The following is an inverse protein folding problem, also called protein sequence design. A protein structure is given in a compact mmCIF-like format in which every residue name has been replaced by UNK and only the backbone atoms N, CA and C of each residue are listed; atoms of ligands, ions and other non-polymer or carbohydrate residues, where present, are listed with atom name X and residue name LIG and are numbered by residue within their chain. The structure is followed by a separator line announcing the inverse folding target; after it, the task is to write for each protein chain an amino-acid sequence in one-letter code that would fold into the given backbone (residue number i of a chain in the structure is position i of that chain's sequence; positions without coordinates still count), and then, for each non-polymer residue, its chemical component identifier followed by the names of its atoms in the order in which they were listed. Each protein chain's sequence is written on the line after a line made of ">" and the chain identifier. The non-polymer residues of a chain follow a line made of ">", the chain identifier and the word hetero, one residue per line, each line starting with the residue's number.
data_IF_814498778652
#
_entry.id   IF_814498778652
#
_cell.length_a   1.000
_cell.length_b   1.000
_cell.length_c   1.000
_cell.angle_alpha   90.00
_cell.angle_beta   90.00
_cell.angle_gamma   90.00
#
_symmetry.space_group_name_H-M   'P 1'
#
loop_
_entity.id
_entity.type
_entity.pdbx_description
1 polymer ?
#
# COMPACT_ATOMS: atom_id res chain seq x y z
N UNK A 1 50.35 -62.64 21.68
CA UNK A 1 50.58 -61.73 20.96
C UNK A 1 49.31 -61.03 20.19
N UNK A 2 48.78 -60.85 20.29
CA UNK A 2 47.59 -60.39 19.19
C UNK A 2 46.92 -59.31 19.89
N UNK A 3 47.90 -57.81 19.69
CA UNK A 3 46.91 -56.31 19.88
C UNK A 3 48.03 -55.38 19.27
N UNK A 4 48.82 -55.68 18.32
CA UNK A 4 49.76 -54.40 17.58
C UNK A 4 48.95 -54.28 16.07
N UNK A 5 48.14 -55.35 15.57
CA UNK A 5 47.57 -55.22 14.10
C UNK A 5 46.08 -54.17 14.25
N UNK A 6 45.33 -53.98 15.31
CA UNK A 6 44.28 -52.94 14.94
C UNK A 6 44.47 -51.68 14.88
N UNK A 7 45.41 -51.12 15.63
CA UNK A 7 45.38 -49.40 15.69
C UNK A 7 46.36 -48.91 14.44
N UNK A 8 47.00 -49.65 13.76
CA UNK A 8 47.58 -49.39 12.86
C UNK A 8 46.43 -49.23 11.12
N UNK A 9 45.05 -50.54 11.40
CA UNK A 9 44.03 -50.40 10.25
C UNK A 9 43.38 -49.36 10.16
N UNK A 10 42.95 -49.01 11.88
CA UNK A 10 42.18 -48.21 12.23
C UNK A 10 42.62 -46.61 11.56
N UNK A 11 43.84 -46.65 12.01
CA UNK A 11 44.59 -45.05 11.70
C UNK A 11 44.27 -44.80 10.22
N UNK A 12 45.12 -46.17 9.33
CA UNK A 12 44.98 -45.74 7.59
C UNK A 12 43.27 -45.33 7.09
N UNK A 13 42.37 -46.31 8.34
CA UNK A 13 41.04 -45.81 7.72
C UNK A 13 40.42 -44.55 7.73
N UNK A 14 40.79 -44.20 8.93
CA UNK A 14 40.73 -42.87 9.29
C UNK A 14 41.36 -41.26 8.43
N UNK A 15 42.19 -41.60 8.13
CA UNK A 15 43.09 -40.82 7.43
C UNK A 15 42.76 -41.33 5.89
N UNK A 16 42.78 -41.87 5.63
CA UNK A 16 41.50 -42.81 4.34
C UNK A 16 40.42 -41.63 3.80
N UNK A 17 39.51 -42.03 5.15
CA UNK A 17 38.09 -41.21 5.17
C UNK A 17 38.29 -39.62 5.11
N UNK A 18 39.18 -39.05 6.05
CA UNK A 18 39.64 -37.62 5.98
C UNK A 18 39.86 -37.24 4.75
N UNK A 19 40.40 -38.01 4.12
CA UNK A 19 41.33 -37.29 2.78
C UNK A 19 40.38 -37.52 1.48
N UNK A 20 39.44 -38.88 1.82
CA UNK A 20 38.24 -38.70 0.88
C UNK A 20 36.98 -37.57 0.95
N UNK A 21 36.77 -37.26 1.95
CA UNK A 21 35.90 -35.69 2.61
C UNK A 21 36.33 -34.42 2.01
N UNK A 22 38.03 -33.95 2.43
CA UNK A 22 38.15 -32.95 1.42
C UNK A 22 38.16 -33.26 -0.72
N UNK A 23 38.13 -34.42 -1.04
CA UNK A 23 38.10 -34.50 -2.58
C UNK A 23 36.97 -34.06 -2.78
N UNK A 24 35.51 -34.43 -1.65
CA UNK A 24 34.47 -33.77 -2.15
C UNK A 24 34.06 -32.43 -2.58
N UNK A 25 34.21 -31.98 -2.22
CA UNK A 25 34.03 -30.21 -2.55
C UNK A 25 34.78 -29.98 -4.25
N UNK A 26 35.37 -30.95 -4.90
CA UNK A 26 35.58 -30.31 -6.19
C UNK A 26 34.63 -31.13 -7.40
N UNK A 27 33.88 -31.87 -7.04
CA UNK A 27 32.97 -32.99 -8.04
C UNK A 27 31.76 -32.07 -8.99
N UNK A 28 32.22 -30.37 -9.08
CA UNK A 28 31.12 -30.25 -10.27
C UNK A 28 31.35 -28.46 -9.98
N UNK A 29 32.27 -27.77 -10.64
CA UNK A 29 32.10 -26.68 -10.57
C UNK A 29 31.12 -26.04 -11.47
N UNK A 30 30.97 -24.89 -11.03
CA UNK A 30 29.78 -23.97 -11.19
C UNK A 30 29.39 -24.04 -13.05
N UNK A 31 28.62 -23.89 -13.46
CA UNK A 31 28.10 -23.98 -15.45
C UNK A 31 29.08 -22.89 -15.66
N UNK A 32 30.15 -23.22 -16.39
CA UNK A 32 30.78 -22.01 -17.30
C UNK A 32 32.12 -22.12 -16.36
N UNK A 33 32.56 -22.88 -15.62
CA UNK A 33 33.89 -22.75 -15.38
C UNK A 33 34.48 -24.50 -15.50
N UNK A 34 35.65 -23.91 -16.14
CA UNK A 34 36.83 -25.31 -15.95
C UNK A 34 37.64 -25.54 -14.90
N UNK A 35 37.99 -24.65 -14.05
CA UNK A 35 38.73 -25.04 -13.02
C UNK A 35 40.24 -24.65 -13.36
N UNK A 36 40.47 -23.85 -15.01
CA UNK A 36 41.60 -23.64 -14.87
C UNK A 36 41.64 -21.93 -14.24
N UNK A 37 42.27 -21.89 -13.81
CA UNK A 37 42.21 -20.22 -13.21
C UNK A 37 43.53 -19.36 -14.17
N UNK A 38 43.80 -20.05 -15.12
CA UNK A 38 45.12 -19.56 -15.93
C UNK A 38 44.61 -19.03 -17.36
N UNK A 39 43.79 -19.32 -17.52
CA UNK A 39 43.28 -19.56 -19.66
C UNK A 39 42.02 -18.42 -19.63
N UNK A 40 41.55 -18.60 -20.58
CA UNK A 40 40.36 -17.52 -20.42
C UNK A 40 39.23 -17.62 -20.13
N UNK A 41 38.66 -16.91 -19.21
CA UNK A 41 37.55 -17.57 -18.18
C UNK A 41 36.24 -16.98 -19.46
N UNK A 42 35.22 -17.08 -19.31
CA UNK A 42 34.08 -17.31 -19.82
C UNK A 42 33.94 -15.69 -19.46
N UNK A 43 33.29 -14.36 -19.99
CA UNK A 43 32.43 -13.68 -19.84
C UNK A 43 31.42 -13.43 -18.33
N UNK A 44 31.81 -12.70 -17.45
CA UNK A 44 30.84 -12.98 -16.54
C UNK A 44 29.79 -12.24 -17.18
N UNK A 45 28.12 -12.75 -16.80
CA UNK A 45 27.24 -12.51 -16.79
C UNK A 45 26.79 -10.99 -16.25
N UNK A 46 26.33 -9.91 -16.92
CA UNK A 46 26.18 -8.88 -16.94
C UNK A 46 25.95 -8.44 -15.29
N UNK A 47 26.26 -8.12 -14.19
CA UNK A 47 25.36 -7.78 -12.86
C UNK A 47 24.58 -7.55 -12.54
N UNK A 48 23.33 -8.07 -12.15
CA UNK A 48 22.06 -7.88 -12.01
C UNK A 48 21.76 -7.29 -10.77
N UNK A 49 21.09 -6.08 -10.66
CA UNK A 49 20.21 -5.77 -9.28
C UNK A 49 19.62 -6.23 -8.88
N UNK A 50 19.46 -6.62 -7.64
CA UNK A 50 18.18 -7.30 -6.82
C UNK A 50 17.10 -6.39 -6.84
N UNK A 51 16.18 -7.43 -6.99
CA UNK A 51 14.64 -6.80 -7.03
C UNK A 51 14.12 -7.60 -6.07
N UNK A 52 12.78 -6.70 -5.25
CA UNK A 52 12.02 -7.68 -4.60
C UNK A 52 10.74 -8.52 -5.25
N UNK A 53 9.92 -9.17 -4.85
CA UNK A 53 9.16 -10.08 -5.58
C UNK A 53 7.96 -9.00 -5.71
N UNK A 54 6.58 -9.47 -6.91
CA UNK A 54 5.32 -9.21 -6.09
C UNK A 54 4.80 -10.35 -5.41
N UNK A 55 3.43 -9.86 -5.08
CA UNK A 55 2.36 -10.56 -4.75
C UNK A 55 2.61 -11.16 -3.18
N UNK A 56 3.98 -10.42 -2.36
CA UNK A 56 4.20 -10.67 -1.06
C UNK A 56 3.52 -9.82 0.02
N UNK A 57 4.00 -10.06 1.23
CA UNK A 57 3.50 -9.41 2.18
C UNK A 57 4.21 -9.37 3.52
N UNK A 58 4.33 -8.39 4.06
CA UNK A 58 4.97 -7.74 4.72
C UNK A 58 4.48 -7.51 6.37
N UNK A 59 5.26 -7.43 7.49
CA UNK A 59 4.39 -7.23 8.68
C UNK A 59 4.39 -5.63 8.71
N UNK A 60 5.54 -4.86 8.19
CA UNK A 60 5.52 -3.52 8.42
C UNK A 60 6.04 -2.41 7.15
N UNK A 61 5.57 -1.10 6.77
CA UNK A 61 5.89 -0.39 5.61
C UNK A 61 7.35 0.51 5.95
N UNK A 62 8.22 0.19 4.94
CA UNK A 62 9.29 0.73 5.04
C UNK A 62 9.50 1.55 3.37
N UNK A 63 9.44 3.04 3.88
CA UNK A 63 10.08 3.71 2.53
C UNK A 63 11.34 4.02 1.88
N UNK A 64 11.73 3.66 2.94
CA UNK A 64 13.08 2.81 2.10
C UNK A 64 13.41 1.35 2.50
N UNK A 65 13.47 0.57 1.36
CA UNK A 65 13.69 -0.89 1.24
C UNK A 65 15.28 -1.52 1.04
N UNK A 66 15.91 -1.70 2.70
CA UNK A 66 17.08 -2.67 2.13
C UNK A 66 16.71 -3.81 2.15
N UNK A 67 17.53 -4.71 1.61
CA UNK A 67 17.94 -6.03 1.00
C UNK A 67 17.72 -6.72 2.20
N UNK A 68 18.50 -6.32 3.62
CA UNK A 68 18.69 -6.85 4.67
C UNK A 68 17.28 -7.01 5.13
N UNK A 69 16.92 -6.16 5.30
CA UNK A 69 15.19 -6.03 5.91
C UNK A 69 14.42 -6.49 5.20
N UNK A 70 14.48 -7.21 3.96
CA UNK A 70 13.15 -7.58 3.01
C UNK A 70 13.64 -9.25 3.55
N UNK A 71 11.97 -9.26 4.31
CA UNK A 71 11.37 -10.67 4.75
C UNK A 71 9.96 -11.11 4.06
N UNK A 72 9.65 -11.06 3.20
CA UNK A 72 8.58 -11.57 2.63
C UNK A 72 7.51 -12.95 3.22
N UNK A 73 6.73 -12.09 3.55
CA UNK A 73 5.96 -13.58 4.16
C UNK A 73 4.58 -14.14 2.99
N UNK A 74 3.73 -15.30 3.43
CA UNK A 74 2.60 -15.50 1.61
C UNK A 74 1.34 -14.54 2.81
N UNK A 75 0.60 -13.75 2.46
CA UNK A 75 -0.31 -13.23 2.42
C UNK A 75 -1.71 -14.04 2.80
N UNK A 76 -1.28 -15.54 3.16
CA UNK A 76 -2.30 -16.56 3.86
C UNK A 76 -2.01 -16.40 5.49
N UNK A 77 -0.23 -16.14 5.91
CA UNK A 77 -0.12 -15.63 6.81
C UNK A 77 -0.63 -13.66 7.55
N UNK A 78 -0.24 -14.05 8.73
CA UNK A 78 -0.82 -12.77 9.88
C UNK A 78 0.31 -11.54 9.25
N UNK A 79 -0.31 -10.41 8.28
CA UNK A 79 0.54 -9.44 8.03
C UNK A 79 0.17 -8.20 8.09
N UNK A 80 0.48 -6.93 7.75
CA UNK A 80 0.08 -5.78 7.79
C UNK A 80 0.53 -5.14 6.34
N UNK A 81 0.81 -5.25 5.25
CA UNK A 81 1.39 -4.76 4.42
C UNK A 81 1.24 -5.95 3.00
N UNK A 82 0.94 -5.49 2.29
CA UNK A 82 1.04 -5.85 0.67
C UNK A 82 1.60 -5.39 -0.42
N UNK A 83 2.41 -6.16 -0.63
CA UNK A 83 3.11 -5.64 -1.93
C UNK A 83 2.11 -5.78 -3.39
N UNK A 84 1.46 -4.74 -3.78
CA UNK A 84 0.84 -5.19 -4.58
C UNK A 84 1.28 -5.12 -6.63
N UNK A 85 2.55 -4.32 -6.46
CA UNK A 85 2.79 -4.20 -7.74
C UNK A 85 5.07 -3.78 -7.31
N UNK A 86 5.44 -4.08 -8.54
CA UNK A 86 6.88 -3.87 -8.50
C UNK A 86 7.48 -3.07 -9.97
N UNK A 87 7.39 -2.09 -9.99
CA UNK A 87 7.54 -1.20 -11.05
C UNK A 87 9.21 -0.27 -11.04
N UNK A 88 9.50 0.14 -12.28
CA UNK A 88 10.97 0.76 -12.42
C UNK A 88 10.75 2.06 -13.25
N UNK A 89 11.48 3.14 -12.39
CA UNK A 89 12.31 3.92 -12.99
C UNK A 89 12.31 4.03 -14.06
N UNK A 90 11.86 4.98 -15.11
CA UNK A 90 12.65 5.01 -16.60
C UNK A 90 13.18 6.42 -16.55
N UNK A 91 13.99 6.75 -17.80
CA UNK A 91 14.14 7.82 -18.50
C UNK A 91 14.73 8.28 -17.17
N UNK A 92 15.28 9.83 -17.44
CA UNK A 92 15.69 10.67 -16.27
C UNK A 92 15.69 10.12 -14.65
N UNK A 93 14.52 9.96 -14.19
CA UNK A 93 14.25 9.83 -13.05
C UNK A 93 15.34 8.28 -13.09
N UNK A 94 15.67 7.11 -13.45
CA UNK A 94 16.54 6.37 -13.35
C UNK A 94 17.78 6.37 -13.52
N UNK A 95 18.28 7.58 -14.12
CA UNK A 95 19.50 7.56 -14.42
C UNK A 95 20.54 9.12 -13.33
N UNK A 96 19.30 9.21 -12.42
CA UNK A 96 19.30 9.84 -11.27
C UNK A 96 20.82 8.77 -9.81
N UNK A 97 21.35 9.81 -10.08
CA UNK A 97 22.52 9.49 -8.67
C UNK A 97 22.44 8.91 -7.32
N UNK A 98 21.19 9.39 -7.06
CA UNK A 98 20.23 9.06 -6.01
C UNK A 98 19.14 8.90 -5.93
N UNK A 99 18.27 7.57 -5.26
CA UNK A 99 16.71 7.76 -5.52
C UNK A 99 16.08 8.92 -5.49
N UNK A 100 14.98 8.97 -5.54
CA UNK A 100 14.27 10.13 -6.29
C UNK A 100 13.91 10.31 -4.49
N UNK A 101 13.59 11.85 -4.27
CA UNK A 101 13.43 12.80 -2.71
C UNK A 101 12.15 12.67 -2.29
N UNK A 102 11.84 12.88 -1.18
CA UNK A 102 10.42 12.76 -1.02
C UNK A 102 9.85 14.31 -1.81
N UNK A 103 8.56 13.98 -1.58
CA UNK A 103 7.67 15.38 -2.62
C UNK A 103 8.60 15.53 -4.53
N UNK A 104 9.45 14.57 -4.81
CA UNK A 104 10.36 15.21 -6.00
C UNK A 104 8.60 14.87 -6.76
N UNK A 105 8.84 15.24 -8.47
CA UNK A 105 8.12 14.95 -9.52
C UNK A 105 8.57 13.37 -9.62
N UNK A 106 9.25 12.99 -9.61
CA UNK A 106 10.10 11.32 -9.74
C UNK A 106 8.90 10.57 -8.90
N UNK A 107 8.41 10.69 -7.45
CA UNK A 107 8.38 9.77 -6.73
C UNK A 107 6.36 10.20 -6.80
N UNK A 108 6.35 11.33 -7.22
CA UNK A 108 4.93 11.51 -7.69
C UNK A 108 4.53 10.58 -8.59
N UNK A 109 5.47 10.81 -9.83
CA UNK A 109 4.96 9.80 -10.96
C UNK A 109 5.01 8.27 -10.01
N UNK A 110 5.89 7.95 -9.51
CA UNK A 110 5.58 6.50 -9.24
C UNK A 110 4.56 6.77 -8.07
N UNK A 111 4.43 6.93 -7.35
CA UNK A 111 2.93 7.83 -6.28
C UNK A 111 1.29 7.42 -7.57
N UNK A 112 1.81 8.13 -8.44
CA UNK A 112 0.50 8.13 -9.35
C UNK A 112 0.02 6.78 -10.63
N UNK A 113 1.74 5.91 -10.69
CA UNK A 113 1.39 4.93 -11.11
C UNK A 113 0.92 3.70 -10.40
N UNK A 114 1.33 3.85 -8.86
CA UNK A 114 1.10 2.81 -7.36
C UNK A 114 -0.60 3.20 -7.25
N UNK A 115 -1.30 4.57 -7.56
CA UNK A 115 -2.57 4.81 -7.20
C UNK A 115 -3.25 4.23 -8.33
N UNK A 116 -3.02 3.81 -9.78
CA UNK A 116 -3.64 3.05 -10.51
C UNK A 116 -3.78 1.76 -10.31
N UNK A 117 -2.52 1.14 -9.88
CA UNK A 117 -2.07 -0.25 -9.72
C UNK A 117 -2.77 -0.96 -8.67
N UNK A 118 -2.88 -0.02 -7.30
CA UNK A 118 -3.89 -0.21 -6.30
C UNK A 118 -5.18 -0.40 -6.60
N UNK A 119 -5.91 0.72 -7.23
CA UNK A 119 -7.08 0.43 -7.38
C UNK A 119 -7.85 -0.50 -8.46
N UNK A 120 -7.11 -0.91 -9.26
CA UNK A 120 -7.23 -1.81 -10.30
C UNK A 120 -7.06 -3.53 -9.59
N UNK A 121 -6.19 -3.41 -8.72
CA UNK A 121 -6.08 -4.58 -7.54
C UNK A 121 -7.34 -4.65 -6.70
N UNK A 122 -7.49 -3.67 -5.95
CA UNK A 122 -9.00 -3.30 -5.01
C UNK A 122 -10.12 -3.75 -5.89
N UNK A 123 -10.39 -3.23 -7.48
CA UNK A 123 -11.50 -3.22 -8.14
C UNK A 123 -12.35 -2.20 -7.35
N UNK A 124 -11.62 -1.19 -7.23
CA UNK A 124 -12.48 0.15 -6.57
C UNK A 124 -10.94 1.30 -6.10
N UNK A 125 -11.70 2.57 -6.18
CA UNK A 125 -10.98 3.43 -5.48
C UNK A 125 -10.68 3.23 -4.10
N UNK A 126 -9.32 3.16 -3.83
CA UNK A 126 -8.94 3.15 -2.45
C UNK A 126 -9.52 3.87 -1.16
N UNK A 127 -9.65 5.26 -1.46
CA UNK A 127 -10.29 6.29 -1.15
C UNK A 127 -11.70 6.07 -0.50
N UNK A 128 -12.52 5.20 -1.35
CA UNK A 128 -14.04 4.65 -0.64
C UNK A 128 -13.79 3.80 0.33
N UNK A 129 -12.65 3.09 0.82
CA UNK A 129 -12.41 2.41 2.25
C UNK A 129 -10.94 2.74 3.05
N UNK A 130 -11.31 1.88 4.03
CA UNK A 130 -10.49 2.17 5.17
C UNK A 130 -8.59 1.29 4.91
N UNK A 131 -8.30 2.10 3.43
CA UNK A 131 -6.96 1.80 3.11
C UNK A 131 -6.08 2.86 3.05
N UNK A 132 -5.09 2.57 2.81
CA UNK A 132 -4.15 3.22 2.35
C UNK A 132 -2.81 2.97 1.71
N UNK A 133 -2.17 3.54 0.78
CA UNK A 133 -1.24 2.72 0.08
C UNK A 133 0.00 3.66 0.24
N UNK A 134 1.40 3.18 0.11
CA UNK A 134 2.88 3.94 0.05
C UNK A 134 4.12 3.69 -1.10
N UNK A 135 4.25 4.06 -1.15
CA UNK A 135 6.00 4.05 -2.42
C UNK A 135 6.86 3.78 -1.17
N UNK A 136 7.19 2.67 -1.72
CA UNK A 136 9.01 2.01 -1.11
C UNK A 136 9.76 1.93 -2.43
N UNK A 137 11.16 2.61 -2.02
CA UNK A 137 12.39 2.65 -2.76
C UNK A 137 13.32 1.59 -2.41
N UNK A 138 14.32 1.58 -3.17
CA UNK A 138 15.59 0.83 -2.89
C UNK A 138 16.33 2.10 -1.65
N UNK A 139 16.98 1.32 -1.25
CA UNK A 139 18.25 1.94 -0.31
C UNK A 139 18.91 2.46 -1.32
N UNK A 140 19.61 4.08 -0.67
CA UNK A 140 20.56 4.60 -1.48
C UNK A 140 21.75 3.68 -2.03
N UNK A 141 22.22 2.51 -1.04
CA UNK A 141 23.03 1.06 -1.45
C UNK A 141 22.83 0.85 -2.54
N UNK A 142 21.41 0.45 -2.50
CA UNK A 142 20.63 -0.36 -3.50
C UNK A 142 20.87 0.18 -4.75
N UNK A 143 20.33 1.48 -4.52
CA UNK A 143 20.51 2.34 -5.87
C UNK A 143 21.69 2.53 -6.57
N UNK A 144 22.76 2.30 -5.71
CA UNK A 144 24.27 2.98 -5.83
C UNK A 144 24.68 1.37 -7.39
N UNK A 145 24.31 0.18 -6.15
CA UNK A 145 24.06 -0.93 -6.65
C UNK A 145 23.24 -1.15 -8.11
N UNK A 146 22.87 -0.31 -8.36
CA UNK A 146 21.67 -0.46 -9.52
C UNK A 146 20.32 -0.57 -9.50
N UNK A 147 19.82 -0.62 -8.55
CA UNK A 147 18.57 -0.83 -8.46
C UNK A 147 17.30 0.67 -8.78
N UNK A 148 16.45 0.56 -9.92
CA UNK A 148 15.61 1.11 -10.03
C UNK A 148 14.20 1.04 -10.01
N UNK A 149 13.81 0.18 -8.88
CA UNK A 149 12.78 -0.56 -8.75
C UNK A 149 12.03 0.53 -8.01
N UNK A 150 10.45 0.44 -7.57
CA UNK A 150 9.52 1.14 -6.94
C UNK A 150 8.82 -0.03 -6.43
N UNK A 151 8.22 -0.22 -5.16
CA UNK A 151 6.89 -1.38 -5.07
C UNK A 151 5.41 -0.04 -4.04
N UNK A 152 4.71 -0.85 -4.50
CA UNK A 152 3.41 0.09 -4.27
C UNK A 152 2.55 -0.72 -3.15
N UNK A 153 3.04 -0.47 -2.08
CA UNK A 153 2.76 -1.14 -0.51
C UNK A 153 0.98 -0.53 0.07
N UNK A 154 0.52 -1.71 0.00
CA UNK A 154 -0.90 -1.20 0.37
C UNK A 154 -1.19 -1.87 1.89
N UNK A 155 -1.86 -1.49 2.78
CA UNK A 155 -2.68 -1.59 3.79
C UNK A 155 -4.06 -1.74 3.49
N UNK A 156 -4.82 -2.06 5.00
CA UNK A 156 -6.07 -1.83 5.43
C UNK A 156 -5.82 -0.64 7.28
N UNK A 157 -6.53 -0.04 7.06
CA UNK A 157 -6.51 1.00 8.10
C UNK A 157 -7.50 0.80 9.29
N UNK A 158 -7.24 0.90 10.93
CA UNK A 158 -8.89 0.69 12.00
C UNK A 158 -9.74 2.28 11.66
N UNK A 159 -10.72 2.25 10.39
CA UNK A 159 -11.39 3.47 10.03
C UNK A 159 -10.44 3.87 9.14
N UNK A 160 -10.97 5.46 9.15
CA UNK A 160 -10.54 6.03 7.78
C UNK A 160 -8.90 6.46 7.66
N UNK A 161 -8.54 6.82 8.69
CA UNK A 161 -6.96 7.36 8.91
C UNK A 161 -6.18 7.17 10.08
N UNK A 162 -6.65 5.40 10.55
CA UNK A 162 -5.72 5.05 11.99
C UNK A 162 -5.15 4.66 11.23
N UNK A 163 -4.57 3.38 12.88
CA UNK A 163 -3.91 2.54 11.90
C UNK A 163 -3.75 1.25 11.50
N UNK A 164 -2.44 0.45 10.97
CA UNK A 164 -2.59 -0.22 9.95
C UNK A 164 -3.07 -1.33 10.79
N UNK A 165 -3.86 -1.76 9.96
CA UNK A 165 -4.06 -3.29 10.82
C UNK A 165 -4.00 -4.62 10.23
N UNK A 166 -3.01 -5.35 11.11
CA UNK A 166 -3.08 -7.11 10.66
C UNK A 166 -4.21 -7.70 10.20
N UNK A 167 -3.97 -8.77 9.29
CA UNK A 167 -5.14 -9.17 8.52
C UNK A 167 -4.33 -10.48 8.22
N UNK A 168 -5.16 -11.22 7.86
CA UNK A 168 -4.85 -13.06 7.33
C UNK A 168 -5.89 -12.87 5.83
N UNK A 169 -5.27 -13.26 4.67
CA UNK A 169 -5.93 -12.94 3.34
C UNK A 169 -5.67 -12.24 2.72
N UNK A 170 -4.84 -11.91 1.54
CA UNK A 170 -4.97 -10.32 0.38
C UNK A 170 -6.12 -9.56 0.26
N UNK A 171 -6.18 -8.19 0.09
CA UNK A 171 -6.68 -7.33 -0.09
C UNK A 171 -7.09 -7.29 -1.55
N UNK A 172 -6.40 -8.41 -2.55
CA UNK A 172 -7.26 -8.02 -3.64
C UNK A 172 -8.83 -8.29 -3.87
N UNK A 173 -9.23 -7.75 -4.59
CA UNK A 173 -10.90 -7.46 -4.62
C UNK A 173 -11.61 -6.89 -3.48
N UNK A 174 -11.23 -6.44 -2.66
CA UNK A 174 -12.10 -6.37 -0.97
C UNK A 174 -12.70 -5.12 -1.99
N UNK A 175 -12.27 -3.89 -2.89
CA UNK A 175 -13.25 -2.79 -3.11
C UNK A 175 -14.75 -3.57 -4.29
N UNK A 176 -14.21 -4.63 -4.57
CA UNK A 176 -14.91 -4.81 -5.58
C UNK A 176 -16.40 -5.82 -5.29
N UNK A 177 -15.66 -6.40 -4.02
CA UNK A 177 -16.82 -7.41 -2.96
C UNK A 177 -17.63 -6.34 -2.47
N UNK A 178 -19.34 -6.79 -2.59
CA UNK A 178 -19.86 -5.66 -2.14
C UNK A 178 -20.19 -6.24 -0.35
N UNK A 179 -19.68 -7.09 -0.11
CA UNK A 179 -19.53 -7.46 1.67
C UNK A 179 -18.22 -6.72 2.07
N UNK A 180 -17.64 -6.36 1.79
CA UNK A 180 -16.11 -5.96 2.14
C UNK A 180 -16.35 -4.94 3.49
N UNK A 181 -15.94 -5.26 4.69
CA UNK A 181 -15.89 -4.35 5.93
C UNK A 181 -15.34 -3.25 5.21
N UNK A 182 -14.05 -2.96 4.74
CA UNK A 182 -13.15 -2.04 4.48
C UNK A 182 -13.93 -1.04 3.78
N UNK A 183 -15.34 -1.04 2.92
CA UNK A 183 -15.93 -0.54 2.36
C UNK A 183 -16.57 0.71 3.43
N UNK A 184 -16.23 1.72 3.31
CA UNK A 184 -16.99 3.56 4.24
C UNK A 184 -18.53 3.03 3.48
N UNK A 185 -19.45 3.49 5.01
CA UNK A 185 -20.44 3.59 4.79
C UNK A 185 -21.45 4.82 5.83
N UNK A 186 -22.01 4.30 7.00
CA UNK A 186 -22.76 4.40 8.01
C UNK A 186 -21.65 5.24 8.74
N UNK A 187 -21.88 6.32 9.46
CA UNK A 187 -21.25 7.05 10.67
C UNK A 187 -21.88 7.75 11.93
N UNK A 188 -22.00 7.14 13.02
CA UNK A 188 -22.25 8.22 14.05
C UNK A 188 -21.51 8.95 13.95
N UNK A 189 -22.17 10.47 13.59
CA UNK A 189 -20.75 11.78 14.18
C UNK A 189 -21.43 12.31 15.39
N UNK A 190 -20.33 12.61 16.09
CA UNK A 190 -20.74 13.69 17.64
C UNK A 190 -18.95 14.63 17.39
N UNK A 191 -17.88 13.98 17.66
CA UNK A 191 -16.78 14.95 18.19
C UNK A 191 -15.73 14.15 16.55
N UNK A 192 -16.28 12.78 16.38
CA UNK A 192 -15.54 12.14 15.30
C UNK A 192 -16.80 11.44 14.68
N UNK A 193 -16.19 10.74 13.54
CA UNK A 193 -17.17 9.73 12.80
C UNK A 193 -16.22 8.84 13.27
N UNK A 194 -17.32 8.10 13.61
CA UNK A 194 -17.21 6.16 13.98
C UNK A 194 -18.08 5.42 13.50
N UNK A 195 -17.47 4.29 12.93
CA UNK A 195 -18.26 3.82 11.58
C UNK A 195 -19.35 2.97 12.61
N UNK A 196 -20.83 2.93 11.88
CA UNK A 196 -21.76 2.35 12.16
C UNK A 196 -22.53 1.51 11.09
N UNK A 197 -23.26 0.31 11.37
CA UNK A 197 -23.95 -0.32 10.37
C UNK A 197 -25.01 0.47 10.02
N UNK A 198 -25.39 0.87 8.66
CA UNK A 198 -26.49 1.45 8.52
C UNK A 198 -28.00 1.21 8.56
N UNK A 199 -27.94 0.13 9.36
CA UNK A 199 -29.42 -0.27 9.82
C UNK A 199 -29.37 -0.10 10.81
N UNK A 200 -28.34 0.48 11.93
CA UNK A 200 -28.80 1.40 13.28
C UNK A 200 -29.15 2.42 13.17
N UNK A 201 -29.18 3.33 14.08
CA UNK A 201 -29.45 4.76 14.35
C UNK A 201 -27.74 5.51 14.05
N UNK A 202 -27.46 6.59 13.01
CA UNK A 202 -26.27 7.28 12.22
C UNK A 202 -26.97 8.48 11.71
N UNK A 203 -26.33 9.00 11.94
CA UNK A 203 -26.09 10.67 11.35
C UNK A 203 -25.29 11.16 10.18
N UNK A 204 -24.47 10.56 9.54
CA UNK A 204 -23.63 10.63 8.62
C UNK A 204 -23.35 9.62 7.56
N UNK A 205 -23.11 9.55 6.28
CA UNK A 205 -22.61 9.00 5.45
C UNK A 205 -21.64 9.01 4.82
N UNK A 206 -20.57 8.36 4.50
CA UNK A 206 -19.70 8.14 3.30
C UNK A 206 -20.12 8.66 2.12
N UNK A 207 -20.24 9.82 1.02
CA UNK A 207 -20.72 10.05 -0.27
C UNK A 207 -20.04 10.04 -1.34
N UNK A 208 -18.45 10.41 -0.98
CA UNK A 208 -17.06 10.07 -1.69
C UNK A 208 -16.45 10.84 -1.74
N UNK A 209 -15.11 11.20 -2.88
CA UNK A 209 -13.65 11.85 -2.48
C UNK A 209 -14.60 12.75 -3.55
N UNK A 210 -13.95 14.19 -2.99
CA UNK A 210 -13.18 15.48 -4.00
C UNK A 210 -11.77 15.24 -3.91
N UNK A 211 -11.52 15.49 -5.77
CA UNK A 211 -10.24 15.82 -5.81
C UNK A 211 -10.00 17.28 -5.94
N UNK A 212 -8.97 17.81 -4.79
CA UNK A 212 -8.35 18.96 -4.43
C UNK A 212 -7.51 19.19 -5.88
N UNK A 213 -7.13 18.52 -6.88
CA UNK A 213 -6.32 19.11 -7.49
C UNK A 213 -4.44 19.34 -7.00
N UNK A 214 -4.06 20.13 -8.02
CA UNK A 214 -2.61 20.84 -7.31
C UNK A 214 -2.61 22.01 -6.29
N UNK A 215 -3.97 21.79 -5.37
CA UNK A 215 -4.24 22.71 -4.60
C UNK A 215 -2.96 22.20 -2.98
N UNK A 216 -2.24 23.62 -3.10
CA UNK A 216 -1.46 23.51 -1.74
C UNK A 216 -1.86 22.51 -0.62
N UNK A 217 -1.39 21.80 0.39
CA UNK A 217 -1.92 21.27 1.51
C UNK A 217 -1.86 23.15 2.89
N UNK A 218 -1.43 23.51 3.09
CA UNK A 218 -0.87 24.92 3.53
C UNK A 218 -2.49 25.37 3.55
N UNK A 219 -3.65 25.54 1.55
CA UNK A 219 -4.53 26.33 1.38
C UNK A 219 -5.40 25.67 2.06
N UNK A 220 -5.85 23.90 2.17
CA UNK A 220 -6.91 23.71 2.81
C UNK A 220 -8.03 24.60 3.70
N UNK A 221 -7.34 24.79 4.36
CA UNK A 221 -8.01 25.43 5.68
C UNK A 221 -8.91 27.06 5.30
N UNK A 222 -8.25 27.60 4.17
CA UNK A 222 -9.07 28.72 3.70
C UNK A 222 -10.48 28.36 2.18
N UNK A 223 -10.26 26.75 2.37
CA UNK A 223 -10.80 26.33 1.23
C UNK A 223 -12.24 25.71 1.68
N UNK A 224 -12.63 26.39 3.49
CA UNK A 224 -14.10 25.54 3.66
C UNK A 224 -14.89 25.51 2.60
N UNK A 225 -15.56 26.80 2.11
CA UNK A 225 -16.73 27.06 1.61
C UNK A 225 -16.44 26.29 -0.12
N UNK A 226 -15.48 26.48 -0.82
CA UNK A 226 -15.34 25.39 -1.92
C UNK A 226 -15.53 24.14 -1.35
N UNK A 227 -14.79 23.13 -0.54
CA UNK A 227 -14.83 22.38 -0.05
C UNK A 227 -16.25 21.87 0.32
N UNK A 228 -16.75 22.42 1.00
CA UNK A 228 -18.44 22.27 1.78
C UNK A 228 -19.05 22.13 0.63
N UNK A 229 -19.11 23.10 -1.11
CA UNK A 229 -20.01 23.09 -2.22
C UNK A 229 -19.92 21.48 -2.87
N UNK A 230 -18.33 21.75 -2.74
CA UNK A 230 -17.85 20.41 -3.40
C UNK A 230 -18.59 18.77 -2.81
N UNK A 231 -18.76 18.98 -1.70
CA UNK A 231 -19.09 17.68 -0.50
C UNK A 231 -20.45 18.04 -1.41
N UNK A 232 -21.14 19.04 -0.78
CA UNK A 232 -22.71 18.71 -1.58
C UNK A 232 -23.16 18.40 -2.83
N UNK A 233 -22.08 18.53 -3.76
CA UNK A 233 -22.38 18.22 -5.05
C UNK A 233 -22.06 16.88 -5.05
N UNK A 234 -21.53 15.98 -4.05
CA UNK A 234 -21.57 14.72 -3.94
C UNK A 234 -22.82 13.56 -3.02
N UNK A 235 -23.21 14.98 -2.29
CA UNK A 235 -24.46 14.10 -1.73
C UNK A 235 -25.26 14.21 -2.28
N UNK A 236 -25.58 15.22 -3.52
CA UNK A 236 -26.86 15.17 -4.07
C UNK A 236 -26.97 14.25 -4.99
N UNK A 237 -25.86 13.73 -5.53
CA UNK A 237 -25.33 12.72 -6.41
C UNK A 237 -25.64 11.61 -5.31
N UNK A 238 -25.35 11.69 -4.78
CA UNK A 238 -25.36 10.18 -3.31
C UNK A 238 -27.03 10.06 -3.52
N UNK A 239 -27.73 10.63 -2.77
CA UNK A 239 -29.01 11.05 -2.50
C UNK A 239 -29.98 10.67 -3.54
N UNK A 240 -29.64 11.59 -4.67
CA UNK A 240 -30.40 11.72 -5.89
C UNK A 240 -31.18 12.58 -6.08
N UNK A 241 -30.73 13.69 -5.25
CA UNK A 241 -31.70 15.12 -5.39
C UNK A 241 -30.93 16.23 -5.71
N UNK A 242 -31.56 17.59 -6.70
CA UNK A 242 -31.21 18.53 -6.89
C UNK A 242 -29.87 19.23 -6.35
N UNK A 243 -28.68 19.51 -7.14
CA UNK A 243 -27.43 19.89 -6.74
C UNK A 243 -27.75 21.49 -6.67
N UNK A 244 -28.85 22.24 -5.95
CA UNK A 244 -29.19 23.55 -6.00
C UNK A 244 -28.72 24.12 -4.52
N UNK A 245 -29.44 25.48 -4.61
CA UNK A 245 -28.88 26.00 -2.74
C UNK A 245 -29.93 25.43 -1.88
N UNK A 246 -31.28 24.32 -2.24
CA UNK A 246 -31.67 24.00 -1.09
C UNK A 246 -30.66 22.95 -0.20
N UNK A 247 -30.06 22.19 -0.80
CA UNK A 247 -29.32 21.32 0.30
C UNK A 247 -28.46 21.41 0.63
N UNK A 248 -28.02 22.91 0.83
CA UNK A 248 -27.52 23.67 2.50
C UNK A 248 -28.60 23.03 3.49
N UNK A 249 -30.17 23.39 3.19
CA UNK A 249 -30.93 23.20 4.51
C UNK A 249 -31.19 22.07 4.27
N UNK A 250 -30.71 21.42 3.77
CA UNK A 250 -30.83 19.73 3.51
C UNK A 250 -29.64 18.46 4.47
N UNK A 251 -28.99 19.07 4.44
CA UNK A 251 -27.52 18.63 4.72
C UNK A 251 -26.43 19.18 5.12
N UNK A 252 -25.82 19.13 6.40
CA UNK A 252 -24.07 19.74 6.55
C UNK A 252 -23.55 18.35 6.11
N UNK A 253 -22.46 19.07 5.66
CA UNK A 253 -21.13 18.03 5.62
C UNK A 253 -19.69 17.95 5.99
N UNK A 254 -19.72 16.48 6.68
CA UNK A 254 -18.09 16.79 7.28
C UNK A 254 -17.20 16.39 6.50
N UNK A 255 -15.98 16.40 6.38
CA UNK A 255 -15.07 15.91 5.20
C UNK A 255 -13.54 15.95 5.79
N UNK A 256 -12.78 15.47 5.85
CA UNK A 256 -11.40 14.67 6.09
C UNK A 256 -10.57 14.76 4.86
N UNK A 257 -9.35 15.30 4.82
CA UNK A 257 -7.79 15.47 3.99
C UNK A 257 -7.07 14.51 4.84
N UNK A 258 -6.22 14.03 3.82
CA UNK A 258 -5.14 12.97 4.84
C UNK A 258 -4.06 13.72 5.08
N UNK A 259 -2.94 13.35 5.60
CA UNK A 259 -1.66 13.92 6.24
C UNK A 259 -0.91 15.10 4.89
N UNK A 260 -0.29 15.69 5.90
CA UNK A 260 0.47 16.94 4.58
C UNK A 260 1.97 15.92 4.06
N UNK A 261 2.11 14.65 4.53
CA UNK A 261 2.94 14.04 3.65
C UNK A 261 2.46 13.16 2.31
N UNK A 262 1.68 12.78 3.07
CA UNK A 262 0.29 12.18 1.70
C UNK A 262 0.19 13.09 0.97
N UNK A 263 -0.20 13.70 1.09
CA UNK A 263 -1.11 15.13 0.29
C UNK A 263 0.36 15.39 -0.62
N UNK A 264 1.63 15.99 0.12
CA UNK A 264 3.01 15.93 -0.98
C UNK A 264 3.09 14.55 -1.95
N UNK A 265 3.02 13.18 -1.58
CA UNK A 265 2.99 12.66 -2.20
C UNK A 265 1.83 12.18 -3.69
N UNK A 266 0.84 12.70 -3.26
CA UNK A 266 0.09 12.98 -3.95
C UNK A 266 -1.53 12.62 -3.19
N UNK A 267 -1.60 11.85 -2.70
CA UNK A 267 -3.49 11.69 -2.08
C UNK A 267 -4.12 13.82 -2.12
N UNK A 268 -4.45 14.04 -3.08
CA UNK A 268 -5.19 15.27 -3.11
C UNK A 268 -7.13 15.00 -2.68
N UNK A 269 -7.05 13.53 -2.12
CA UNK A 269 -8.55 13.38 -1.92
C UNK A 269 -9.39 13.78 -1.10
N UNK A 270 -10.21 14.43 -0.95
CA UNK A 270 -11.07 14.63 0.46
C UNK A 270 -11.68 13.81 0.61
N UNK A 271 -12.22 13.32 1.56
CA UNK A 271 -13.59 12.36 1.77
C UNK A 271 -14.31 13.10 2.04
N UNK A 272 -15.96 13.08 2.04
CA UNK A 272 -16.78 13.51 1.51
C UNK A 272 -18.12 12.92 2.33
N UNK A 273 -18.57 13.63 3.51
CA UNK A 273 -19.63 12.95 4.16
C UNK A 273 -21.19 13.95 4.19
N UNK A 274 -22.05 12.96 4.02
CA UNK A 274 -23.36 13.78 4.28
C UNK A 274 -23.41 14.00 5.79
N UNK A 275 -24.03 15.05 6.93
CA UNK A 275 -24.42 15.27 7.83
C UNK A 275 -25.77 15.36 8.64
N UNK A 276 -26.30 14.90 8.98
CA UNK A 276 -27.59 14.83 9.62
C UNK A 276 -27.95 15.89 11.36
N UNK A 277 -26.69 16.40 11.61
CA UNK A 277 -26.95 17.28 12.93
C UNK A 277 -27.09 16.03 14.50
N UNK A 278 -28.17 16.64 15.07
CA UNK A 278 -28.87 15.69 15.84
C UNK A 278 -30.03 14.56 15.36
N UNK A 279 -29.97 14.32 14.03
CA UNK A 279 -31.28 13.97 13.61
C UNK A 279 -30.86 12.15 13.15
N UNK A 280 -31.29 11.14 13.21
CA UNK A 280 -30.75 9.88 13.34
C UNK A 280 -31.61 9.07 12.47
N UNK A 281 -31.20 8.52 11.11
CA UNK A 281 -31.53 7.81 10.15
C UNK A 281 -31.12 6.28 10.48
N UNK A 282 -31.90 4.99 10.26
CA UNK A 282 -31.65 4.04 10.17
C UNK A 282 -31.37 3.06 8.80
N UNK A 283 -31.58 3.56 7.59
CA UNK A 283 -31.03 3.16 6.83
C UNK A 283 -30.42 4.25 5.72
N UNK A 284 -29.70 4.06 4.98
CA UNK A 284 -28.82 4.18 4.00
C UNK A 284 -29.82 5.90 3.19
N UNK A 285 -29.24 6.91 3.06
CA UNK A 285 -29.84 7.79 2.16
C UNK A 285 -29.47 7.43 0.79
N UNK A 286 -28.65 6.76 0.10
CA UNK A 286 -28.48 6.38 -1.07
C UNK A 286 -29.33 6.16 -1.69
N UNK A 287 -29.78 7.20 -2.26
CA UNK A 287 -30.95 6.88 -3.89
C UNK A 287 -32.32 7.34 -3.09
N UNK A 288 -32.00 8.14 -1.60
CA UNK A 288 -33.94 8.46 -1.20
C UNK A 288 -34.34 9.48 -1.44
N UNK A 289 -33.86 10.16 -2.83
CA UNK A 289 -34.58 11.14 -3.26
C UNK A 289 -34.95 12.43 -1.90
N UNK A 290 -35.31 13.38 -2.71
CA UNK A 290 -35.76 14.29 -1.72
C UNK A 290 -36.81 14.27 -0.44
N UNK A 291 -37.50 12.88 -0.73
CA UNK A 291 -38.77 12.56 0.89
C UNK A 291 -37.48 12.28 1.44
N UNK A 292 -36.55 11.54 1.30
CA UNK A 292 -36.08 10.40 1.95
C UNK A 292 -35.01 11.06 2.48
N UNK A 293 -34.42 12.46 2.40
CA UNK A 293 -33.39 13.19 2.79
C UNK A 293 -34.09 14.43 3.86
N UNK A 294 -34.09 14.22 4.95
CA UNK A 294 -35.11 14.78 5.97
C UNK A 294 -34.07 16.61 6.00
N UNK A 295 -35.00 17.52 6.31
CA UNK A 295 -34.73 19.11 6.00
C UNK A 295 -33.69 19.28 7.30
N UNK A 296 -32.66 19.98 7.44
CA UNK A 296 -31.84 19.86 8.52
C UNK A 296 -32.08 21.22 9.34
N UNK A 297 -32.74 22.06 9.97
CA UNK A 297 -32.43 23.23 10.65
C UNK A 297 -31.20 23.15 11.30
N UNK A 298 -29.62 23.15 10.89
CA UNK A 298 -28.69 24.06 11.28
C UNK A 298 -29.21 24.45 12.61
#
# INVERSE_FOLDING_TARGET
>A
MREVIGRRVAGVVLVAAALLATSACGGQLPPGADGDLTNQWAALAEPTSWRPDEAVCADSFRDVSYRSSYKPVSCDQNHTYETVAVADFAGEAASRTTPPSEGSPDLRAAWADCDKKVTAHLGGDWRNGSLWFGVSLPSPAGWDGGARWYRCELTALDGQYGDPVSRTGPLKGELANASSSLKFGCYQYGSQLVASACNKGHNAEFVGVWNAGSTAFASLKSMNTKIAKACRGLVASYVKVPNDGNISYRTGVVWNWPSQADWEAGDHGVRCHLWLSKKKVTKSLRGAGTKGLPINYA
#
